data_IF_430099757230
#
_entry.id   IF_430099757230
#
_cell.length_a   1.000
_cell.length_b   1.000
_cell.length_c   1.000
_cell.angle_alpha   90.00
_cell.angle_beta   90.00
_cell.angle_gamma   90.00
#
_symmetry.space_group_name_H-M   'P 1'
#
loop_
_entity.id
_entity.type
_entity.pdbx_description
1 polymer ?
#
# COMPACT_ATOMS: atom_id res chain seq x y z
N UNK A 1 51.03 -50.71 28.68
CA UNK A 1 50.96 -50.14 27.63
C UNK A 1 49.49 -49.87 27.13
N UNK A 2 48.96 -48.54 27.79
CA UNK A 2 47.36 -48.41 27.84
C UNK A 2 46.75 -47.94 26.92
N UNK A 3 45.58 -48.83 26.79
CA UNK A 3 44.64 -48.32 25.10
C UNK A 3 43.85 -47.43 26.01
N UNK A 4 44.21 -46.24 24.67
CA UNK A 4 43.70 -45.00 24.94
C UNK A 4 41.84 -45.60 24.23
N UNK A 5 40.99 -45.84 24.92
CA UNK A 5 39.34 -45.79 24.68
C UNK A 5 39.11 -44.52 23.92
N UNK A 6 38.35 -44.78 22.51
CA UNK A 6 38.37 -43.34 21.37
C UNK A 6 36.47 -43.30 21.95
N UNK A 7 36.54 -42.47 23.11
CA UNK A 7 34.97 -42.02 23.46
C UNK A 7 34.53 -41.36 22.14
N UNK A 8 33.50 -42.04 21.36
CA UNK A 8 32.50 -41.53 20.20
C UNK A 8 31.54 -40.90 20.33
N UNK A 9 31.30 -39.92 20.62
CA UNK A 9 30.92 -38.49 20.80
C UNK A 9 29.79 -39.22 20.24
N UNK A 10 28.89 -39.30 20.94
CA UNK A 10 27.39 -39.57 20.44
C UNK A 10 26.85 -38.35 20.79
N UNK A 11 26.30 -37.13 19.44
CA UNK A 11 25.65 -35.97 19.27
C UNK A 11 24.25 -36.52 19.23
N UNK A 12 23.59 -36.41 20.84
CA UNK A 12 22.43 -37.01 21.04
C UNK A 12 21.51 -35.77 20.86
N UNK A 13 20.85 -35.51 19.79
CA UNK A 13 19.70 -34.23 19.20
C UNK A 13 18.97 -34.28 20.31
N UNK A 14 18.08 -33.68 20.72
CA UNK A 14 16.94 -33.56 21.42
C UNK A 14 15.96 -33.28 21.03
N UNK A 15 14.77 -34.26 21.17
CA UNK A 15 13.43 -33.98 20.01
C UNK A 15 12.74 -32.74 20.09
N UNK A 16 13.28 -32.04 21.16
CA UNK A 16 12.50 -30.99 21.04
C UNK A 16 13.64 -30.00 19.80
N UNK A 17 14.44 -29.98 19.60
CA UNK A 17 15.63 -29.30 19.11
C UNK A 17 14.49 -29.99 17.31
N UNK A 18 14.17 -30.65 16.76
CA UNK A 18 14.04 -31.51 15.50
C UNK A 18 12.58 -31.24 15.71
N UNK A 19 11.93 -30.72 16.55
CA UNK A 19 10.13 -30.32 16.86
C UNK A 19 10.44 -29.16 16.37
N UNK A 20 11.33 -27.99 17.01
CA UNK A 20 11.53 -26.79 17.11
C UNK A 20 11.90 -26.38 15.44
N UNK A 21 12.72 -27.00 14.68
CA UNK A 21 13.11 -26.90 13.84
C UNK A 21 12.45 -26.99 12.37
N UNK A 22 11.66 -28.34 12.61
CA UNK A 22 10.59 -28.89 11.35
C UNK A 22 9.39 -27.41 11.58
N UNK A 23 8.89 -26.77 13.09
CA UNK A 23 7.80 -26.08 12.88
C UNK A 23 8.38 -24.80 12.42
N UNK A 24 9.95 -24.01 12.47
CA UNK A 24 10.15 -23.00 11.84
C UNK A 24 10.21 -23.26 10.63
N UNK A 25 10.61 -24.20 10.07
CA UNK A 25 10.68 -24.12 8.63
C UNK A 25 9.56 -24.44 7.82
N UNK A 26 8.47 -24.98 8.91
CA UNK A 26 6.76 -24.74 8.46
C UNK A 26 5.87 -23.43 8.36
N UNK A 27 6.44 -23.15 9.00
CA UNK A 27 6.43 -21.05 9.47
C UNK A 27 6.80 -20.36 8.34
N UNK A 28 7.69 -20.62 7.70
CA UNK A 28 8.42 -20.04 6.79
C UNK A 28 7.70 -20.45 5.28
N UNK A 29 7.69 -21.82 5.57
CA UNK A 29 6.73 -21.97 4.44
C UNK A 29 5.48 -21.38 4.21
N UNK A 30 5.08 -21.21 5.23
CA UNK A 30 3.42 -20.85 5.75
C UNK A 30 3.33 -19.24 5.33
N UNK A 31 4.31 -18.68 5.56
CA UNK A 31 4.33 -17.30 5.29
C UNK A 31 4.68 -16.77 3.79
N UNK A 32 5.38 -18.17 3.15
CA UNK A 32 5.53 -17.91 1.76
C UNK A 32 3.78 -18.02 1.15
N UNK A 33 3.17 -18.59 1.68
CA UNK A 33 1.74 -19.02 1.01
C UNK A 33 0.85 -17.55 1.53
N UNK A 34 0.76 -16.80 2.17
CA UNK A 34 0.61 -16.05 2.78
C UNK A 34 0.24 -14.75 2.61
N UNK A 35 1.84 -14.28 2.18
CA UNK A 35 2.68 -13.27 1.79
C UNK A 35 1.81 -12.03 1.21
N UNK A 36 1.43 -12.65 0.53
CA UNK A 36 0.17 -11.97 -0.71
C UNK A 36 -1.06 -11.42 0.25
N UNK A 37 -1.21 -11.92 1.11
CA UNK A 37 -2.33 -11.67 2.07
C UNK A 37 -1.99 -10.50 2.86
N UNK A 38 -1.10 -10.95 3.52
CA UNK A 38 -0.22 -10.09 4.50
C UNK A 38 0.04 -8.71 4.26
N UNK A 39 0.50 -8.89 2.98
CA UNK A 39 1.01 -7.09 2.27
C UNK A 39 -0.14 -7.10 2.12
N UNK A 40 -1.04 -7.14 1.64
CA UNK A 40 -2.96 -6.46 1.31
C UNK A 40 -3.38 -5.84 2.67
N UNK A 41 -3.22 -6.67 3.59
CA UNK A 41 -3.52 -6.36 5.25
C UNK A 41 -2.75 -5.74 5.23
N UNK A 42 -1.39 -5.35 5.25
CA UNK A 42 -0.60 -4.37 5.60
C UNK A 42 -0.76 -3.11 4.83
N UNK A 43 -1.11 -3.05 3.96
CA UNK A 43 -1.35 -1.69 2.56
C UNK A 43 -2.29 -1.46 3.87
N UNK A 44 -3.65 -2.43 3.75
CA UNK A 44 -5.07 -2.07 3.73
C UNK A 44 -4.80 -1.27 5.71
N UNK A 45 -4.17 -1.66 6.59
CA UNK A 45 -3.78 -1.01 7.50
C UNK A 45 -3.45 0.00 7.46
N UNK A 46 -2.29 0.43 6.92
CA UNK A 46 -1.33 1.74 6.34
C UNK A 46 -2.87 2.91 6.03
N UNK A 47 -3.66 2.42 4.94
CA UNK A 47 -4.88 3.22 4.66
C UNK A 47 -5.82 3.43 6.08
N UNK A 48 -5.79 2.78 6.60
CA UNK A 48 -6.80 3.18 7.56
C UNK A 48 -6.43 4.07 8.63
N UNK A 49 -4.96 4.01 9.29
CA UNK A 49 -4.23 4.45 10.20
C UNK A 49 -4.35 5.94 9.15
N UNK A 50 -3.93 6.49 8.34
CA UNK A 50 -3.91 7.32 7.08
C UNK A 50 -5.29 8.28 7.55
N UNK A 51 -6.09 7.17 7.52
CA UNK A 51 -7.83 8.18 7.47
C UNK A 51 -8.40 8.17 8.50
N UNK A 52 -7.70 7.71 9.60
CA UNK A 52 -8.46 7.98 10.89
C UNK A 52 -8.52 9.43 11.51
N UNK A 53 -7.91 9.88 10.87
CA UNK A 53 -8.25 11.81 11.49
C UNK A 53 -9.34 12.15 11.05
N UNK A 54 -9.56 12.31 9.46
CA UNK A 54 -10.80 12.38 8.87
C UNK A 54 -11.83 11.82 9.39
N UNK A 55 -11.60 10.56 9.46
CA UNK A 55 -12.74 9.63 9.92
C UNK A 55 -13.27 10.28 11.56
N UNK A 56 -12.27 10.45 12.34
CA UNK A 56 -12.80 10.79 13.90
C UNK A 56 -13.13 12.34 13.92
N UNK A 57 -12.33 13.46 12.73
CA UNK A 57 -12.69 14.52 12.74
C UNK A 57 -14.22 15.04 12.66
N UNK A 58 -15.24 14.02 10.95
CA UNK A 58 -15.94 14.07 10.74
C UNK A 58 -17.43 13.77 11.84
N UNK A 59 -16.67 12.36 12.79
CA UNK A 59 -17.30 11.57 13.74
C UNK A 59 -17.78 12.85 14.68
N UNK A 60 -16.55 13.43 15.05
CA UNK A 60 -16.51 14.45 16.39
C UNK A 60 -17.63 15.56 15.51
N UNK A 61 -17.58 16.48 14.37
CA UNK A 61 -18.20 17.74 14.31
C UNK A 61 -19.90 17.25 13.96
N UNK A 62 -19.72 15.72 13.32
CA UNK A 62 -21.33 15.57 13.64
C UNK A 62 -22.46 14.31 14.44
N UNK A 63 -21.20 14.20 15.00
CA UNK A 63 -21.80 13.08 16.11
C UNK A 63 -22.49 11.93 15.63
N UNK A 64 -21.92 11.33 14.33
CA UNK A 64 -22.34 10.12 13.71
C UNK A 64 -21.61 8.92 14.06
N UNK A 65 -22.07 7.50 13.92
CA UNK A 65 -21.92 6.45 14.08
C UNK A 65 -20.43 6.24 13.33
N UNK A 66 -19.16 5.99 14.07
CA UNK A 66 -18.04 5.30 13.19
C UNK A 66 -18.04 4.85 12.01
N UNK A 67 -19.05 4.07 11.67
CA UNK A 67 -19.64 3.18 10.41
C UNK A 67 -19.73 4.08 9.61
N UNK A 68 -20.86 5.13 9.47
CA UNK A 68 -21.24 5.68 8.62
C UNK A 68 -20.27 7.07 8.41
N UNK A 69 -19.24 7.35 9.20
CA UNK A 69 -17.92 8.27 9.33
C UNK A 69 -17.14 7.27 8.36
N UNK A 70 -16.88 6.54 8.68
CA UNK A 70 -15.81 5.47 7.89
C UNK A 70 -16.26 5.65 6.36
N UNK A 71 -17.63 4.89 5.99
CA UNK A 71 -17.92 5.10 4.87
C UNK A 71 -17.88 6.14 4.18
N UNK A 72 -18.38 7.37 4.40
CA UNK A 72 -18.73 8.82 3.76
C UNK A 72 -16.67 8.89 3.28
N UNK A 73 -15.74 8.69 4.63
CA UNK A 73 -14.28 9.04 4.30
C UNK A 73 -14.11 8.44 3.20
N UNK A 74 -14.24 7.46 3.08
CA UNK A 74 -13.66 6.46 1.98
C UNK A 74 -14.18 6.46 0.69
N UNK A 75 -15.59 6.75 0.61
CA UNK A 75 -16.23 7.02 -0.44
C UNK A 75 -15.42 8.65 -1.14
N UNK A 76 -15.68 9.10 -0.10
CA UNK A 76 -14.79 10.67 -0.41
C UNK A 76 -12.93 10.36 -1.22
N UNK A 77 -12.54 9.51 -0.50
CA UNK A 77 -11.29 9.52 -0.35
C UNK A 77 -11.06 8.69 -2.03
N UNK A 78 -11.66 7.86 -2.51
CA UNK A 78 -11.74 7.02 -3.66
C UNK A 78 -12.17 7.91 -4.68
N UNK A 79 -13.55 9.14 -4.48
CA UNK A 79 -13.56 10.08 -5.75
C UNK A 79 -12.23 11.17 -5.74
N UNK A 80 -11.87 11.08 -4.61
CA UNK A 80 -10.89 12.44 -4.90
C UNK A 80 -9.67 11.37 -5.38
N UNK A 81 -9.13 10.39 -5.05
CA UNK A 81 -8.31 9.92 -6.05
C UNK A 81 -8.37 9.31 -7.09
N UNK A 82 -9.64 8.82 -6.87
CA UNK A 82 -9.73 8.29 -8.57
C UNK A 82 -9.70 10.06 -9.73
N UNK A 83 -10.49 10.95 -9.14
CA UNK A 83 -10.14 12.31 -10.25
C UNK A 83 -8.62 12.11 -9.95
N UNK A 84 -8.00 12.37 -8.81
CA UNK A 84 -6.64 12.83 -8.87
C UNK A 84 -6.15 12.02 -10.35
N UNK A 85 -6.19 10.83 -10.00
CA UNK A 85 -5.71 9.60 -11.37
C UNK A 85 -5.77 9.94 -12.56
N UNK A 86 -7.49 10.16 -12.47
CA UNK A 86 -8.41 10.51 -13.73
C UNK A 86 -7.40 12.12 -14.33
N UNK A 87 -6.97 12.98 -13.67
CA UNK A 87 -6.48 14.51 -14.09
C UNK A 87 -5.09 14.39 -14.63
N UNK A 88 -4.59 13.76 -13.90
CA UNK A 88 -3.18 13.68 -13.46
C UNK A 88 -2.37 12.36 -14.67
N UNK A 89 -2.55 10.89 -14.79
CA UNK A 89 -2.11 10.07 -15.31
C UNK A 89 -2.26 9.97 -17.04
N UNK A 90 -3.16 11.11 -17.61
CA UNK A 90 -3.10 11.52 -18.92
C UNK A 90 -1.76 12.18 -19.69
N UNK A 91 -1.83 13.29 -18.48
CA UNK A 91 -0.80 14.02 -19.53
C UNK A 91 0.60 13.96 -18.86
N UNK A 92 0.88 12.88 -17.72
CA UNK A 92 1.58 12.56 -17.14
C UNK A 92 2.40 11.57 -18.48
N UNK A 93 1.48 10.56 -18.45
CA UNK A 93 1.81 9.52 -19.51
C UNK A 93 2.32 9.91 -21.00
N UNK A 94 1.54 10.64 -21.03
CA UNK A 94 2.14 11.67 -22.88
C UNK A 94 3.23 12.07 -22.44
N UNK A 95 3.78 13.27 -21.43
CA UNK A 95 5.14 13.73 -21.28
C UNK A 95 6.31 12.63 -20.87
N UNK A 96 5.88 11.42 -20.18
CA UNK A 96 6.73 10.59 -19.66
C UNK A 96 7.64 9.91 -20.63
N UNK A 97 6.17 9.26 -21.96
CA UNK A 97 6.62 8.70 -23.02
C UNK A 97 7.32 9.78 -23.32
N UNK A 98 7.35 10.66 -23.89
CA UNK A 98 7.90 11.96 -24.48
C UNK A 98 8.96 11.76 -24.39
N UNK A 99 9.59 12.26 -22.84
CA UNK A 99 10.80 12.06 -22.27
C UNK A 99 11.92 10.60 -22.79
N UNK A 100 11.03 9.59 -22.42
CA UNK A 100 12.07 8.61 -22.25
C UNK A 100 12.44 8.48 -24.19
N UNK A 101 11.60 8.62 -25.01
CA UNK A 101 11.54 8.38 -26.24
C UNK A 101 12.38 9.70 -27.22
N UNK A 102 12.68 10.98 -26.14
CA UNK A 102 14.01 11.41 -26.62
C UNK A 102 15.10 10.83 -25.81
N UNK A 103 15.36 10.40 -25.04
CA UNK A 103 16.57 9.70 -24.82
C UNK A 103 17.41 8.58 -26.08
N UNK A 104 18.04 8.48 -26.33
CA UNK A 104 18.70 7.29 -26.86
C UNK A 104 19.21 6.43 -26.07
N UNK A 105 18.45 5.39 -25.40
CA UNK A 105 18.67 4.61 -24.95
C UNK A 105 19.49 3.22 -25.29
N UNK A 106 20.06 2.45 -24.60
CA UNK A 106 20.93 1.08 -24.65
C UNK A 106 19.93 0.20 -25.31
N UNK A 107 20.18 -0.40 -26.60
CA UNK A 107 19.70 -1.85 -26.78
C UNK A 107 18.97 -2.69 -25.96
N UNK A 108 19.33 -2.53 -24.47
CA UNK A 108 19.19 -3.85 -23.42
C UNK A 108 17.89 -3.41 -23.17
N UNK A 109 17.74 -1.62 -22.80
CA UNK A 109 17.33 -1.19 -21.76
C UNK A 109 15.76 -1.14 -22.61
N UNK A 110 15.98 -1.09 -24.34
CA UNK A 110 14.57 -0.67 -25.24
C UNK A 110 13.79 -2.07 -25.16
N UNK A 111 14.37 -3.13 -24.88
CA UNK A 111 13.28 -4.26 -24.71
C UNK A 111 12.86 -4.66 -23.38
N UNK A 112 12.94 -3.64 -22.30
CA UNK A 112 12.31 -3.57 -20.81
C UNK A 112 11.48 -2.47 -21.09
N UNK A 113 11.51 -1.52 -22.09
CA UNK A 113 10.39 -0.91 -21.82
C UNK A 113 10.13 -0.42 -23.72
N UNK A 114 9.71 -1.90 -24.63
CA UNK A 114 8.92 -2.90 -25.20
C UNK A 114 7.78 -3.62 -24.69
N UNK A 115 8.42 -4.03 -23.30
CA UNK A 115 7.63 -5.20 -22.67
C UNK A 115 6.76 -4.46 -21.70
N UNK A 116 7.17 -3.40 -21.24
CA UNK A 116 6.80 -1.58 -20.42
C UNK A 116 6.47 -1.12 -21.25
N UNK A 117 5.56 -1.47 -22.90
CA UNK A 117 4.47 -0.66 -23.84
C UNK A 117 3.18 -0.44 -22.96
N UNK A 118 3.50 0.35 -22.18
CA UNK A 118 2.10 1.20 -21.51
C UNK A 118 1.57 1.61 -23.10
N UNK A 119 0.25 0.93 -23.00
CA UNK A 119 -0.03 1.01 -24.35
C UNK A 119 -0.81 1.92 -24.48
N UNK A 120 -0.25 3.44 -24.96
CA UNK A 120 -0.24 4.87 -24.99
C UNK A 120 -1.98 5.08 -25.90
N UNK A 121 -1.79 4.23 -27.01
CA UNK A 121 -2.84 3.46 -27.29
C UNK A 121 -4.32 3.18 -26.41
N UNK A 122 -4.17 2.45 -25.05
CA UNK A 122 -5.12 2.35 -24.64
C UNK A 122 -5.49 3.38 -23.45
N UNK A 123 -4.34 4.60 -22.79
CA UNK A 123 -4.19 5.90 -22.62
C UNK A 123 -5.41 7.33 -23.42
N UNK A 124 -4.74 6.58 -24.01
CA UNK A 124 -5.84 8.05 -25.33
C UNK A 124 -6.97 7.01 -25.72
N UNK A 125 -6.60 5.77 -25.70
CA UNK A 125 -8.37 5.16 -25.83
C UNK A 125 -8.93 5.78 -24.58
N UNK A 126 -8.34 5.49 -23.46
CA UNK A 126 -9.18 5.81 -22.43
C UNK A 126 -9.51 7.11 -22.29
N UNK A 127 -8.64 7.85 -22.61
CA UNK A 127 -9.46 9.50 -22.72
C UNK A 127 -10.46 9.78 -23.74
N UNK A 128 -10.07 8.90 -24.96
CA UNK A 128 -11.07 9.16 -26.25
C UNK A 128 -12.62 8.46 -25.65
N UNK A 129 -12.75 7.66 -25.11
CA UNK A 129 -13.76 6.90 -24.73
C UNK A 129 -14.69 6.58 -23.38
N UNK A 130 -14.15 7.67 -22.67
CA UNK A 130 -14.62 8.22 -21.73
C UNK A 130 -15.79 8.96 -21.75
N UNK A 131 -15.81 9.72 -23.30
CA UNK A 131 -17.34 10.15 -23.72
C UNK A 131 -17.97 9.43 -23.30
N UNK A 132 -18.96 8.10 -23.90
CA UNK A 132 -19.83 7.50 -24.22
C UNK A 132 -19.98 5.69 -23.65
N UNK A 133 -18.84 5.27 -22.73
CA UNK A 133 -19.37 3.44 -22.97
C UNK A 133 -19.39 2.89 -21.86
N UNK A 134 -20.17 2.62 -20.31
CA UNK A 134 -20.30 1.72 -19.57
C UNK A 134 -19.07 0.35 -19.85
N UNK A 135 -19.86 0.18 -20.93
CA UNK A 135 -18.92 -1.02 -21.05
C UNK A 135 -17.66 -1.16 -21.70
N UNK A 136 -17.28 0.00 -22.08
CA UNK A 136 -15.41 0.19 -22.16
C UNK A 136 -14.85 -0.06 -20.78
N UNK A 137 -15.12 0.75 -19.88
CA UNK A 137 -14.81 0.49 -18.54
C UNK A 137 -15.22 -0.81 -18.37
N UNK A 138 -16.07 -1.75 -18.50
CA UNK A 138 -16.21 -2.86 -17.76
C UNK A 138 -15.39 -3.70 -18.72
N UNK A 139 -14.92 -3.52 -20.02
CA UNK A 139 -14.08 -4.11 -20.93
C UNK A 139 -12.36 -4.11 -20.32
N UNK A 140 -11.82 -2.84 -19.43
CA UNK A 140 -10.67 -2.92 -19.02
C UNK A 140 -10.53 -3.31 -17.68
N UNK A 141 -11.94 -3.59 -16.87
CA UNK A 141 -12.01 -4.27 -15.69
C UNK A 141 -11.90 -5.48 -16.04
N UNK A 142 -12.33 -5.97 -17.31
CA UNK A 142 -12.21 -7.52 -17.10
C UNK A 142 -10.55 -7.81 -17.81
N UNK A 143 -10.17 -7.00 -18.66
CA UNK A 143 -8.74 -7.45 -18.66
C UNK A 143 -7.79 -7.20 -17.79
N UNK A 144 -7.92 -6.01 -16.74
CA UNK A 144 -7.32 -5.65 -15.35
C UNK A 144 -7.91 -6.41 -14.29
N UNK A 145 -8.71 -7.32 -14.31
CA UNK A 145 -9.47 -8.20 -13.45
C UNK A 145 -8.58 -7.98 -12.14
N UNK A 146 -7.60 -9.15 -12.00
CA UNK A 146 -7.05 -9.23 -10.51
C UNK A 146 -6.32 -7.90 -9.69
N UNK A 147 -5.90 -6.98 -10.71
CA UNK A 147 -5.59 -5.72 -9.96
C UNK A 147 -6.79 -4.85 -9.42
N UNK A 148 -7.63 -4.52 -10.54
CA UNK A 148 -9.03 -3.89 -10.01
C UNK A 148 -9.19 -5.19 -8.22
N UNK A 149 -9.87 -5.99 -8.62
CA UNK A 149 -10.38 -6.58 -7.46
C UNK A 149 -9.25 -6.85 -6.70
N UNK A 150 -7.85 -6.68 -6.37
CA UNK A 150 -7.02 -6.36 -5.32
C UNK A 150 -7.04 -5.01 -4.61
N UNK A 151 -7.43 -4.23 -5.48
CA UNK A 151 -7.12 -2.66 -4.78
C UNK A 151 -8.80 -2.54 -4.25
N UNK A 152 -9.82 -3.11 -4.53
CA UNK A 152 -11.29 -2.78 -4.23
C UNK A 152 -11.47 -4.18 -2.72
N UNK A 153 -10.40 -5.07 -2.51
CA UNK A 153 -10.35 -5.84 -1.52
C UNK A 153 -9.78 -5.23 -0.67
N UNK A 154 -8.15 -4.68 -0.87
CA UNK A 154 -7.38 -3.96 -0.03
C UNK A 154 -8.57 -3.00 0.74
N UNK A 155 -9.60 -1.47 0.11
CA UNK A 155 -10.03 -0.66 0.43
C UNK A 155 -11.25 -1.05 1.36
N UNK A 156 -11.88 -2.62 1.02
CA UNK A 156 -12.91 -3.24 1.72
C UNK A 156 -12.34 -3.53 3.14
N UNK A 157 -11.12 -4.77 3.41
CA UNK A 157 -10.34 -4.93 4.56
C UNK A 157 -9.54 -3.90 5.71
N UNK A 158 -9.29 -2.31 4.57
CA UNK A 158 -8.85 -1.05 5.01
C UNK A 158 -10.19 -0.75 5.89
N UNK A 159 -11.46 -0.24 5.40
CA UNK A 159 -12.46 -0.10 5.65
C UNK A 159 -13.23 -0.64 6.77
N UNK A 160 -12.78 -2.24 6.86
CA UNK A 160 -13.56 -2.69 7.83
C UNK A 160 -12.40 -2.70 8.93
N UNK A 161 -11.03 -2.67 9.14
CA UNK A 161 -10.37 -2.41 10.23
C UNK A 161 -10.70 -0.51 10.29
N UNK A 162 -10.87 0.12 9.74
CA UNK A 162 -11.60 1.38 10.45
C UNK A 162 -13.00 1.66 10.83
N UNK A 163 -13.77 0.46 10.97
CA UNK A 163 -14.74 0.36 11.31
C UNK A 163 -14.71 -0.24 12.49
N UNK A 164 -14.04 -1.20 12.74
CA UNK A 164 -13.84 -2.04 14.00
C UNK A 164 -12.87 -1.18 15.01
N UNK A 165 -11.98 -0.16 15.16
CA UNK A 165 -11.03 0.49 15.17
C UNK A 165 -11.34 0.62 16.81
N UNK A 166 -10.66 -0.37 17.95
CA UNK A 166 -11.02 -0.23 19.46
C UNK A 166 -11.78 -1.24 20.33
N UNK A 167 -12.43 -2.34 19.39
CA UNK A 167 -12.90 -3.97 19.37
C UNK A 167 -12.04 -4.77 19.17
N UNK A 168 -10.86 -4.75 18.13
CA UNK A 168 -10.23 -5.76 17.84
C UNK A 168 -8.98 -6.46 19.01
N UNK A 169 -8.50 -5.32 19.73
CA UNK A 169 -7.82 -5.46 21.15
C UNK A 169 -8.60 -6.37 22.10
N UNK A 170 -9.97 -5.71 22.38
CA UNK A 170 -11.11 -6.19 23.19
C UNK A 170 -11.30 -7.65 23.02
N UNK A 171 -11.77 -7.77 21.31
CA UNK A 171 -12.05 -9.69 20.68
C UNK A 171 -10.89 -10.09 21.43
N UNK A 172 -10.05 -9.63 21.42
CA UNK A 172 -8.43 -11.06 21.52
C UNK A 172 -8.45 -10.86 22.98
N UNK A 173 -9.18 -10.57 23.98
CA UNK A 173 -9.39 -10.51 25.31
C UNK A 173 -9.37 -11.89 26.18
N UNK A 174 -10.07 -13.48 25.19
CA UNK A 174 -9.76 -14.41 25.65
C UNK A 174 -8.58 -15.04 25.77
N UNK A 175 -7.45 -14.49 24.74
CA UNK A 175 -6.29 -14.73 24.88
C UNK A 175 -5.48 -14.21 26.85
N UNK A 176 -5.93 -14.01 27.21
CA UNK A 176 -5.76 -13.24 28.36
C UNK A 176 -6.81 -12.61 29.80
N UNK A 177 -6.44 -13.40 30.44
CA UNK A 177 -7.70 -12.90 31.79
C UNK A 177 -6.92 -11.92 32.48
N UNK A 178 -6.07 -11.30 32.31
CA UNK A 178 -5.29 -10.37 32.77
C UNK A 178 -5.64 -8.59 32.12
N UNK A 179 -6.60 -8.38 32.72
CA UNK A 179 -7.16 -6.93 32.20
C UNK A 179 -5.99 -5.84 32.62
N UNK A 180 -5.36 -5.89 33.10
CA UNK A 180 -4.03 -4.99 33.00
C UNK A 180 -3.05 -5.04 31.28
N UNK A 181 -2.84 -5.86 31.23
CA UNK A 181 -2.37 -6.60 30.25
C UNK A 181 -2.84 -5.98 28.83
N UNK A 182 -4.10 -6.22 28.85
CA UNK A 182 -4.94 -5.82 27.73
C UNK A 182 -5.44 -4.37 27.43
N UNK A 183 -5.02 -3.46 28.93
CA UNK A 183 -4.95 -2.38 28.65
C UNK A 183 -3.71 -1.79 28.11
N UNK A 184 -2.92 -2.37 28.58
CA UNK A 184 -1.22 -1.69 27.65
C UNK A 184 -0.82 -2.41 26.48
N UNK A 185 -2.11 -3.49 25.84
CA UNK A 185 -1.40 -3.62 24.63
C UNK A 185 -2.44 -2.55 23.89
N UNK A 186 -3.55 -2.21 24.22
CA UNK A 186 -4.56 -1.16 23.94
C UNK A 186 -4.30 0.24 23.56
N UNK A 187 -3.32 0.58 24.68
CA UNK A 187 -2.86 1.82 24.62
C UNK A 187 -1.42 1.97 24.03
N UNK A 188 -0.09 1.01 23.96
CA UNK A 188 0.55 0.77 22.71
C UNK A 188 0.05 0.93 21.30
N UNK A 189 -1.07 0.22 20.96
CA UNK A 189 -1.99 -0.19 19.83
C UNK A 189 -2.07 1.27 19.37
N UNK A 190 -2.40 1.92 20.14
CA UNK A 190 -3.51 3.42 20.08
C UNK A 190 -1.90 4.23 19.81
N UNK A 191 -1.22 4.35 20.36
CA UNK A 191 0.23 5.26 20.60
C UNK A 191 0.56 5.01 18.63
N UNK A 192 1.26 3.40 18.70
CA UNK A 192 1.38 3.42 17.04
C UNK A 192 0.80 4.09 15.86
N UNK A 193 -0.82 3.78 16.41
CA UNK A 193 -1.86 4.33 15.44
C UNK A 193 -1.33 5.74 15.20
N UNK A 194 -1.82 6.42 16.42
CA UNK A 194 -1.64 7.98 16.15
C UNK A 194 -0.38 8.32 15.74
N UNK A 195 0.60 7.68 15.87
CA UNK A 195 2.36 7.65 15.17
C UNK A 195 2.48 7.71 14.04
N UNK A 196 2.17 6.40 13.66
CA UNK A 196 1.98 6.22 12.32
C UNK A 196 0.90 7.25 11.33
N UNK A 197 -0.29 7.21 12.02
CA UNK A 197 -1.14 8.27 11.28
C UNK A 197 -0.66 9.60 11.30
N UNK A 198 0.30 10.23 11.87
CA UNK A 198 0.68 11.43 11.71
C UNK A 198 2.08 11.38 10.67
N UNK A 199 2.91 10.52 10.68
CA UNK A 199 3.81 10.23 9.65
C UNK A 199 3.21 9.92 8.53
N UNK A 200 2.38 9.21 8.16
CA UNK A 200 1.58 9.23 6.94
C UNK A 200 0.80 10.43 6.22
N UNK A 201 0.51 11.14 7.37
CA UNK A 201 -0.32 12.42 6.76
C UNK A 201 1.36 13.94 6.64
N UNK A 202 1.98 13.41 7.39
CA UNK A 202 3.30 14.41 7.06
C UNK A 202 3.77 14.25 5.41
N UNK A 203 4.25 12.82 5.68
CA UNK A 203 4.52 12.16 4.21
C UNK A 203 3.88 13.11 3.39
N UNK A 204 2.31 12.70 3.12
CA UNK A 204 1.66 12.90 2.08
C UNK A 204 1.83 14.50 1.70
N UNK A 205 1.66 14.93 2.82
CA UNK A 205 2.03 16.69 3.16
C UNK A 205 3.64 17.01 2.44
N UNK A 206 4.49 16.28 2.72
CA UNK A 206 5.56 16.38 1.93
C UNK A 206 5.91 16.43 0.22
N UNK A 207 5.36 15.20 0.05
CA UNK A 207 5.30 14.84 -1.60
C UNK A 207 4.32 15.16 -2.04
N UNK A 208 3.54 16.64 -1.84
CA UNK A 208 2.82 17.12 -2.43
C UNK A 208 3.35 18.76 -2.45
N UNK A 209 3.98 19.06 -1.22
CA UNK A 209 4.75 20.51 -1.59
C UNK A 209 6.22 20.03 -2.26
N UNK A 210 6.83 19.03 -2.17
CA UNK A 210 8.11 18.70 -3.27
C UNK A 210 7.52 18.81 -4.12
N UNK A 211 6.48 18.17 -4.65
CA UNK A 211 5.80 17.73 -6.20
C UNK A 211 5.57 19.16 -6.85
N UNK A 212 5.08 20.12 -6.24
CA UNK A 212 4.68 21.47 -6.34
C UNK A 212 5.65 21.88 -6.53
N UNK A 213 6.17 22.14 -5.49
CA UNK A 213 7.57 22.88 -5.66
C UNK A 213 8.64 22.73 -6.95
N UNK A 214 8.73 21.00 -7.33
CA UNK A 214 9.45 20.67 -8.11
C UNK A 214 8.40 21.55 -9.65
N UNK A 215 7.36 21.19 -9.88
CA UNK A 215 6.71 21.21 -11.08
C UNK A 215 7.02 22.81 -11.26
N UNK A 216 6.75 24.15 -10.31
CA UNK A 216 6.85 25.70 -10.37
C UNK A 216 8.15 25.69 -11.11
N UNK A 217 9.11 25.10 -10.46
CA UNK A 217 10.73 25.36 -10.20
C UNK A 217 10.98 25.14 -11.98
N UNK A 218 10.91 23.64 -12.49
CA UNK A 218 10.65 23.25 -13.36
C UNK A 218 10.12 23.79 -14.61
N UNK A 219 8.59 23.86 -14.52
CA UNK A 219 8.18 25.39 -15.67
C UNK A 219 8.50 26.93 -15.28
N UNK A 220 9.54 27.12 -14.25
CA UNK A 220 9.34 28.38 -14.42
C UNK A 220 11.17 28.79 -14.97
N UNK A 221 11.78 27.45 -14.95
CA UNK A 221 13.34 27.17 -15.53
C UNK A 221 13.10 27.32 -16.89
N UNK A 222 11.92 26.65 -17.57
CA UNK A 222 11.31 26.24 -18.86
C UNK A 222 12.00 25.22 -19.07
N UNK A 223 12.44 23.84 -18.33
CA UNK A 223 12.80 22.66 -18.56
C UNK A 223 11.49 21.50 -19.42
N UNK A 224 11.49 20.75 -20.30
CA UNK A 224 10.78 19.99 -20.89
C UNK A 224 10.18 19.18 -19.78
N UNK A 225 8.91 18.32 -19.57
CA UNK A 225 8.35 17.80 -19.23
C UNK A 225 8.42 17.83 -17.42
N UNK A 226 7.81 18.99 -17.05
CA UNK A 226 7.75 19.44 -15.78
C UNK A 226 6.83 18.67 -14.78
N UNK A 227 6.08 17.88 -15.40
CA UNK A 227 4.86 17.25 -14.59
C UNK A 227 5.49 16.01 -14.33
N UNK A 228 5.81 15.00 -15.14
CA UNK A 228 7.21 13.75 -15.13
C UNK A 228 7.94 14.13 -13.87
N UNK A 229 8.58 15.01 -13.83
CA UNK A 229 9.77 15.11 -13.09
C UNK A 229 8.90 15.78 -11.87
N UNK A 230 7.90 16.58 -11.64
CA UNK A 230 6.98 16.74 -10.31
C UNK A 230 6.69 15.84 -9.49
N UNK A 231 5.94 14.78 -10.35
CA UNK A 231 5.13 13.59 -9.70
C UNK A 231 6.60 12.58 -9.10
N UNK A 232 7.84 12.23 -10.62
CA UNK A 232 8.45 11.00 -9.57
C UNK A 232 9.32 12.17 -8.30
N UNK A 233 9.38 13.42 -7.98
CA UNK A 233 10.33 13.85 -6.80
C UNK A 233 9.32 14.01 -6.02
N UNK A 234 8.04 14.24 -6.23
CA UNK A 234 6.79 14.29 -4.83
C UNK A 234 6.93 12.23 -4.48
N UNK A 235 6.54 11.55 -5.73
CA UNK A 235 6.84 10.09 -4.95
C UNK A 235 7.91 9.61 -4.48
N UNK A 236 9.05 9.76 -4.75
CA UNK A 236 10.59 9.56 -4.30
C UNK A 236 10.96 10.21 -3.35
N UNK A 237 10.13 11.12 -2.89
CA UNK A 237 10.34 11.88 -1.01
C UNK A 237 9.77 10.91 -0.12
N UNK A 238 10.16 9.18 -0.52
CA UNK A 238 9.46 8.78 0.43
C UNK A 238 10.76 8.18 1.40
#
# INVERSE_FOLDING_TARGET
MEKTQKKELLVKISPSIIVFIVLFFAAIWFVEKIKNILFITFVAYIISVGLNKPISSLQNKFHWKRSTSSVLVYALFIVIMGAFLALIIPPFAKEFSTMIGSFTLPPEIDKVFDTFELNLQDISQFTAQWSGSLTTAFNLISSTFSGVFTVIVTIVISLYISIEKGQMVKDFSWLTKNNKLIKQINEATSEIDIQLGNWIRGEATLMIIVGVLVFVGTALIGLPYPLPLALLAGVLEI
#
